data_IF_984638543099
#
_entry.id   IF_984638543099
#
_cell.length_a   1.000
_cell.length_b   1.000
_cell.length_c   1.000
_cell.angle_alpha   90.00
_cell.angle_beta   90.00
_cell.angle_gamma   90.00
#
_symmetry.space_group_name_H-M   'P 1'
#
loop_
_entity.id
_entity.type
_entity.pdbx_description
1 polymer ?
#
# COMPACT_ATOMS: atom_id res chain seq x y z
N UNK A 1 -46.11 23.32 31.60
CA UNK A 1 -44.88 23.51 31.25
C UNK A 1 -44.25 24.03 31.83
N UNK A 2 -43.72 24.15 32.74
CA UNK A 2 -42.18 24.79 33.64
C UNK A 2 -41.42 24.85 32.74
N UNK A 3 -40.52 25.81 32.82
CA UNK A 3 -39.23 25.85 31.65
C UNK A 3 -38.34 25.18 33.06
N UNK A 4 -38.02 24.18 32.78
CA UNK A 4 -36.95 23.26 33.05
C UNK A 4 -35.72 23.98 32.43
N UNK A 5 -34.64 25.07 33.55
CA UNK A 5 -34.09 25.78 33.52
C UNK A 5 -32.58 24.91 33.45
N UNK A 6 -32.43 23.58 33.92
CA UNK A 6 -30.98 23.27 33.92
C UNK A 6 -31.05 21.93 33.15
N UNK A 7 -30.35 21.80 31.93
CA UNK A 7 -30.33 20.67 31.21
C UNK A 7 -29.53 19.65 31.84
N UNK A 8 -28.59 19.57 33.10
CA UNK A 8 -27.98 18.69 34.12
C UNK A 8 -28.85 17.94 34.53
N UNK A 9 -30.47 18.38 34.83
CA UNK A 9 -31.39 17.50 35.22
C UNK A 9 -32.07 16.49 34.77
N UNK A 10 -32.28 17.32 33.28
CA UNK A 10 -32.98 16.34 32.20
C UNK A 10 -31.98 15.00 31.93
N UNK A 11 -30.65 15.41 31.97
CA UNK A 11 -29.53 13.88 31.62
C UNK A 11 -29.78 13.11 32.91
N UNK A 12 -29.67 13.85 34.05
CA UNK A 12 -30.05 13.12 35.44
C UNK A 12 -31.47 12.00 35.36
N UNK A 13 -32.31 12.80 34.76
CA UNK A 13 -33.66 12.03 34.93
C UNK A 13 -33.64 10.80 33.70
N UNK A 14 -33.28 11.28 32.24
CA UNK A 14 -33.14 10.17 31.51
C UNK A 14 -32.51 8.96 31.49
N UNK A 15 -31.36 8.96 32.26
CA UNK A 15 -30.27 8.02 32.83
C UNK A 15 -30.89 7.18 34.42
N UNK A 16 -31.53 7.93 34.94
CA UNK A 16 -32.56 7.14 36.43
C UNK A 16 -33.41 6.50 35.61
N UNK A 17 -34.00 7.28 34.53
CA UNK A 17 -35.16 6.32 33.89
C UNK A 17 -34.53 4.81 33.15
N UNK A 18 -33.74 5.30 32.08
CA UNK A 18 -33.23 4.03 31.60
C UNK A 18 -32.79 2.86 33.21
N UNK A 19 -31.67 3.50 33.50
CA UNK A 19 -31.23 2.59 35.06
C UNK A 19 -32.65 2.04 35.37
N UNK A 20 -33.45 2.40 35.92
CA UNK A 20 -35.16 2.12 36.61
C UNK A 20 -35.41 0.84 35.44
N UNK A 21 -35.51 1.03 34.71
CA UNK A 21 -36.02 0.28 33.02
C UNK A 21 -34.53 -0.95 33.33
N UNK A 22 -34.08 -0.90 33.13
CA UNK A 22 -32.54 -1.71 32.79
C UNK A 22 -32.57 -2.17 34.45
N UNK A 23 -32.80 -2.03 35.44
CA UNK A 23 -33.12 -2.86 37.12
C UNK A 23 -34.34 -4.02 37.19
N UNK A 24 -35.42 -4.10 36.05
CA UNK A 24 -35.97 -4.78 36.56
C UNK A 24 -37.22 -4.12 37.01
N UNK A 25 -37.42 -3.82 37.22
CA UNK A 25 -38.90 -2.90 38.57
C UNK A 25 -39.34 -2.45 37.46
N UNK A 26 -39.40 -2.33 36.32
CA UNK A 26 -40.58 -1.93 35.01
C UNK A 26 -40.30 -2.65 33.31
N UNK A 27 -39.80 -3.67 33.69
CA UNK A 27 -39.99 -4.54 32.12
C UNK A 27 -41.13 -4.38 31.06
N UNK A 28 -42.47 -3.78 31.55
CA UNK A 28 -43.57 -3.64 30.99
C UNK A 28 -43.42 -1.93 30.11
N UNK A 29 -42.33 -1.22 30.05
CA UNK A 29 -42.22 -0.26 28.81
C UNK A 29 -43.04 -0.49 27.99
N UNK A 30 -43.54 -0.24 27.72
CA UNK A 30 -44.09 -0.35 25.82
C UNK A 30 -43.11 -0.11 25.03
N UNK A 31 -43.28 -0.69 24.10
CA UNK A 31 -42.12 -0.57 22.91
C UNK A 31 -42.60 1.15 22.56
N UNK A 32 -43.94 1.57 22.29
CA UNK A 32 -44.58 3.06 22.28
C UNK A 32 -43.24 4.03 23.38
N UNK A 33 -43.84 3.73 24.65
CA UNK A 33 -42.92 4.42 25.86
C UNK A 33 -41.06 4.30 25.28
N UNK A 34 -40.54 3.77 24.94
CA UNK A 34 -39.39 3.58 24.71
C UNK A 34 -39.12 4.49 23.47
N UNK A 35 -40.22 4.26 22.12
CA UNK A 35 -39.61 5.47 21.22
C UNK A 35 -40.49 6.65 21.09
N UNK A 36 -41.12 6.94 22.10
CA UNK A 36 -41.58 8.15 22.64
C UNK A 36 -40.66 8.94 23.59
N UNK A 37 -39.88 8.34 24.37
CA UNK A 37 -38.79 8.65 25.28
C UNK A 37 -37.65 9.11 24.34
N UNK A 38 -36.91 8.05 23.69
CA UNK A 38 -36.14 8.57 22.81
C UNK A 38 -36.48 9.76 21.80
N UNK A 39 -37.28 9.83 21.03
CA UNK A 39 -38.03 11.65 20.47
C UNK A 39 -38.30 12.30 21.22
N UNK A 40 -38.31 12.26 22.37
CA UNK A 40 -38.59 13.53 23.34
C UNK A 40 -36.78 13.72 23.53
N UNK A 41 -36.04 12.60 24.16
CA UNK A 41 -34.18 12.94 23.59
C UNK A 41 -34.29 13.78 23.10
N UNK A 42 -34.34 13.55 21.67
CA UNK A 42 -33.98 13.84 20.63
C UNK A 42 -34.69 15.39 20.31
N UNK A 43 -35.50 15.67 20.39
CA UNK A 43 -36.21 16.83 20.44
C UNK A 43 -35.76 17.64 21.25
N UNK A 44 -35.08 17.96 22.61
CA UNK A 44 -34.78 18.39 23.67
C UNK A 44 -33.58 18.80 23.38
N UNK A 45 -32.76 17.68 22.84
CA UNK A 45 -31.59 17.65 22.37
C UNK A 45 -30.69 18.64 21.13
N UNK A 46 -32.02 19.23 20.46
CA UNK A 46 -32.16 19.83 19.35
C UNK A 46 -32.20 20.62 19.75
N UNK A 47 -32.92 21.39 20.75
CA UNK A 47 -33.24 22.24 21.30
C UNK A 47 -32.35 23.49 22.14
N UNK A 48 -31.19 22.54 22.54
CA UNK A 48 -29.79 22.89 23.16
C UNK A 48 -28.40 23.31 22.37
N UNK A 49 -28.84 22.38 21.22
CA UNK A 49 -27.36 22.54 20.21
C UNK A 49 -27.04 24.11 20.54
N UNK A 50 -27.41 25.16 19.83
CA UNK A 50 -27.48 26.63 19.95
C UNK A 50 -26.97 27.66 21.03
N UNK A 51 -27.02 26.11 22.24
CA UNK A 51 -27.02 27.21 23.64
C UNK A 51 -25.48 27.09 24.25
N UNK A 52 -24.98 25.88 24.10
CA UNK A 52 -23.77 25.22 24.51
C UNK A 52 -22.32 25.66 23.82
N UNK A 53 -21.56 25.96 24.87
CA UNK A 53 -19.91 25.45 24.12
C UNK A 53 -19.86 24.16 23.31
N UNK A 54 -18.73 24.20 22.60
CA UNK A 54 -18.64 23.43 21.43
C UNK A 54 -17.98 22.02 22.82
N UNK A 55 -17.09 22.71 23.91
CA UNK A 55 -16.68 21.94 24.66
C UNK A 55 -17.62 21.50 25.63
N UNK A 56 -18.35 21.87 25.76
CA UNK A 56 -19.17 21.28 26.63
C UNK A 56 -20.52 20.24 26.22
N UNK A 57 -20.66 20.24 24.55
CA UNK A 57 -21.66 19.47 23.88
C UNK A 57 -20.10 18.28 23.45
N UNK A 58 -19.16 18.15 23.12
CA UNK A 58 -17.99 17.21 22.55
C UNK A 58 -18.06 16.69 24.27
N UNK A 59 -17.93 16.89 25.37
CA UNK A 59 -17.57 15.67 26.56
C UNK A 59 -18.57 15.41 26.84
N UNK A 60 -20.26 16.01 26.87
CA UNK A 60 -21.40 15.20 26.60
C UNK A 60 -21.93 14.28 25.76
N UNK A 61 -21.26 14.63 24.65
CA UNK A 61 -21.80 13.05 23.32
C UNK A 61 -21.00 12.46 23.76
N UNK A 62 -19.73 12.18 24.16
CA UNK A 62 -18.95 11.09 24.42
C UNK A 62 -18.76 10.03 25.51
N UNK A 63 -19.58 11.27 26.98
CA UNK A 63 -20.07 10.41 27.91
C UNK A 63 -21.75 9.60 27.72
N UNK A 64 -22.76 10.09 27.06
CA UNK A 64 -23.74 9.12 26.00
C UNK A 64 -23.18 8.46 25.53
N UNK A 65 -22.76 8.39 24.56
CA UNK A 65 -21.66 7.24 23.31
C UNK A 65 -21.36 6.30 24.14
N UNK A 66 -20.37 6.54 25.31
CA UNK A 66 -19.55 5.57 26.17
C UNK A 66 -20.95 4.99 27.19
N UNK A 67 -22.17 5.56 27.57
CA UNK A 67 -22.95 4.80 28.58
C UNK A 67 -23.61 3.99 27.39
N UNK A 68 -24.88 4.19 26.60
CA UNK A 68 -25.24 3.82 25.50
C UNK A 68 -24.22 2.57 25.30
N UNK A 69 -22.65 2.45 24.89
CA UNK A 69 -22.50 1.51 24.35
C UNK A 69 -22.39 0.70 25.33
N UNK A 70 -21.46 0.63 26.32
CA UNK A 70 -21.90 0.33 27.98
C UNK A 70 -22.72 -0.67 27.68
N UNK A 71 -24.04 -0.22 28.10
CA UNK A 71 -25.46 -0.56 27.95
C UNK A 71 -25.94 -1.72 26.37
N UNK A 72 -25.46 -1.25 25.45
CA UNK A 72 -26.32 -2.31 24.11
C UNK A 72 -24.94 -3.30 24.49
N UNK A 73 -23.92 -3.69 24.92
CA UNK A 73 -23.05 -4.83 25.28
C UNK A 73 -23.64 -5.80 26.01
N UNK A 74 -23.81 -4.92 26.95
CA UNK A 74 -24.65 -6.07 28.46
C UNK A 74 -25.83 -6.85 28.11
N UNK A 75 -26.72 -6.05 27.06
CA UNK A 75 -28.11 -6.09 27.20
C UNK A 75 -28.20 -7.23 26.40
N UNK A 76 -29.12 -8.60 26.68
CA UNK A 76 -29.40 -9.54 25.06
C UNK A 76 -30.16 -9.00 24.45
N UNK A 77 -30.19 -9.73 23.19
CA UNK A 77 -31.11 -9.58 22.07
C UNK A 77 -32.79 -9.05 22.84
N UNK A 78 -33.50 -8.03 22.26
CA UNK A 78 -34.54 -8.22 22.39
C UNK A 78 -35.22 -6.32 22.40
N UNK A 79 -36.31 -5.78 22.30
CA UNK A 79 -36.82 -4.31 22.16
C UNK A 79 -35.90 -3.59 22.79
N UNK A 80 -35.11 -3.44 23.87
CA UNK A 80 -35.08 -2.89 24.46
C UNK A 80 -33.29 -2.35 23.98
N UNK A 81 -32.57 -3.06 23.24
CA UNK A 81 -31.65 -2.93 22.61
C UNK A 81 -32.07 -2.98 21.51
N UNK A 82 -32.93 -3.01 20.54
CA UNK A 82 -33.14 -2.17 19.71
C UNK A 82 -33.16 -0.77 20.01
N UNK A 83 -34.12 -0.36 20.69
CA UNK A 83 -34.30 1.01 21.02
C UNK A 83 -33.39 1.87 21.21
N UNK A 84 -32.34 1.65 22.52
CA UNK A 84 -30.89 1.59 22.67
C UNK A 84 -30.03 2.03 21.32
N UNK A 85 -30.00 1.09 20.63
CA UNK A 85 -29.12 1.17 19.00
C UNK A 85 -29.81 2.06 18.15
N UNK A 86 -31.23 2.61 18.11
CA UNK A 86 -32.27 3.70 17.46
C UNK A 86 -31.40 4.89 17.77
N UNK A 87 -31.27 5.17 19.09
CA UNK A 87 -30.86 6.25 20.34
C UNK A 87 -30.12 6.93 19.91
N UNK A 88 -28.57 5.71 19.88
CA UNK A 88 -27.25 5.30 19.56
C UNK A 88 -26.73 6.05 17.89
N UNK A 89 -27.97 5.66 17.14
CA UNK A 89 -27.78 6.22 15.60
C UNK A 89 -27.99 7.17 15.59
N UNK A 90 -29.12 7.82 16.03
CA UNK A 90 -29.87 9.03 16.02
C UNK A 90 -28.75 10.01 16.60
N UNK A 91 -27.59 9.75 17.67
CA UNK A 91 -26.82 10.38 18.00
C UNK A 91 -25.76 10.94 17.45
N UNK A 92 -25.35 9.54 16.70
CA UNK A 92 -24.38 9.54 15.65
C UNK A 92 -25.04 9.86 14.01
N UNK A 93 -25.88 10.66 14.02
CA UNK A 93 -27.05 11.38 13.08
C UNK A 93 -26.51 12.70 13.02
N UNK A 94 -26.90 12.79 14.16
CA UNK A 94 -26.89 14.46 14.32
C UNK A 94 -25.82 15.34 15.45
N UNK A 95 -25.14 13.91 15.84
CA UNK A 95 -24.16 14.83 16.85
C UNK A 95 -22.41 14.56 16.58
N UNK A 96 -22.64 14.81 14.91
CA UNK A 96 -21.14 13.65 14.42
C UNK A 96 -19.92 14.80 14.73
N UNK A 97 -20.62 15.92 14.73
CA UNK A 97 -19.56 16.75 14.62
C UNK A 97 -18.62 16.70 16.34
N UNK A 98 -19.67 16.52 17.20
CA UNK A 98 -19.13 16.38 18.76
C UNK A 98 -18.51 15.40 19.18
N UNK A 99 -18.84 14.25 18.56
CA UNK A 99 -18.19 12.75 18.54
C UNK A 99 -16.85 12.36 18.42
N UNK A 100 -16.21 11.73 19.08
CA UNK A 100 -15.01 11.13 18.80
C UNK A 100 -14.79 9.98 17.66
N UNK A 101 -14.12 10.63 16.39
CA UNK A 101 -14.23 9.89 15.16
C UNK A 101 -13.38 8.62 15.19
N UNK A 102 -12.31 8.44 16.46
CA UNK A 102 -11.84 7.54 16.91
C UNK A 102 -12.01 6.58 17.73
N UNK A 103 -13.77 6.63 18.37
CA UNK A 103 -14.13 5.96 19.71
C UNK A 103 -14.25 4.62 18.89
N UNK A 104 -14.29 3.64 19.53
CA UNK A 104 -13.97 2.17 19.06
C UNK A 104 -15.99 2.02 19.09
N UNK A 105 -16.37 0.90 17.92
CA UNK A 105 -17.49 1.17 17.88
C UNK A 105 -18.09 -0.17 18.88
N UNK A 106 -19.04 -0.30 19.63
CA UNK A 106 -19.54 -1.36 20.39
C UNK A 106 -19.23 -2.70 20.10
N UNK A 107 -19.20 -3.92 20.30
CA UNK A 107 -18.89 -5.33 20.05
C UNK A 107 -20.36 -5.57 19.02
N UNK A 108 -21.29 -4.99 19.94
CA UNK A 108 -22.88 -5.11 19.58
C UNK A 108 -23.01 -4.67 18.52
N UNK A 109 -23.13 -3.16 18.50
CA UNK A 109 -23.39 -2.39 17.32
C UNK A 109 -22.21 -2.81 15.74
N UNK A 110 -21.44 -3.14 16.36
CA UNK A 110 -20.17 -4.10 15.12
C UNK A 110 -20.90 -5.47 15.11
N UNK A 111 -21.45 -6.26 15.41
CA UNK A 111 -21.98 -7.31 14.77
C UNK A 111 -23.31 -7.12 14.01
N UNK A 112 -23.96 -6.32 14.60
CA UNK A 112 -25.36 -5.42 13.77
C UNK A 112 -24.59 -4.61 12.38
N UNK A 113 -23.79 -3.94 12.31
CA UNK A 113 -22.96 -3.42 10.90
C UNK A 113 -22.81 -4.48 9.96
N UNK A 114 -21.76 -5.45 10.91
CA UNK A 114 -21.44 -6.63 9.92
C UNK A 114 -22.58 -7.30 9.21
N UNK A 115 -23.78 -7.46 9.77
CA UNK A 115 -25.04 -8.08 9.45
C UNK A 115 -25.49 -7.13 8.05
N UNK A 116 -26.05 -5.81 8.33
CA UNK A 116 -26.67 -4.95 7.60
C UNK A 116 -25.62 -4.43 6.35
N UNK A 117 -24.31 -4.59 6.22
CA UNK A 117 -22.89 -4.66 5.84
C UNK A 117 -23.21 -5.53 4.92
N UNK A 118 -23.89 -6.90 5.05
CA UNK A 118 -23.54 -8.24 4.42
C UNK A 118 -24.78 -8.21 3.45
N UNK A 119 -26.03 -7.71 4.31
CA UNK A 119 -27.19 -7.81 3.55
C UNK A 119 -27.52 -6.90 2.15
N UNK A 120 -26.29 -5.89 2.72
CA UNK A 120 -26.52 -4.39 1.71
C UNK A 120 -25.75 -4.81 0.38
N UNK A 121 -24.60 -5.83 0.96
CA UNK A 121 -23.92 -5.68 -0.06
C UNK A 121 -23.99 -6.73 -0.46
N UNK A 122 -24.87 -8.10 -0.78
CA UNK A 122 -25.64 -9.20 -1.21
C UNK A 122 -26.03 -8.78 -2.36
N UNK A 123 -26.74 -7.87 -2.88
CA UNK A 123 -26.74 -7.58 -4.65
C UNK A 123 -26.31 -7.31 -4.78
N UNK A 124 -24.99 -6.10 -4.82
CA UNK A 124 -24.12 -5.97 -5.23
C UNK A 124 -23.59 -6.54 -5.76
N UNK A 125 -22.72 -7.44 -5.25
CA UNK A 125 -22.06 -8.60 -5.23
C UNK A 125 -22.49 -9.82 -6.48
N UNK A 126 -23.76 -9.53 -6.71
CA UNK A 126 -24.70 -10.46 -7.49
C UNK A 126 -24.52 -9.52 -9.00
N UNK A 127 -24.50 -8.30 -9.12
CA UNK A 127 -24.32 -7.34 -10.24
C UNK A 127 -22.96 -7.65 -10.22
N UNK A 128 -22.08 -7.61 -9.55
CA UNK A 128 -20.14 -7.39 -9.95
C UNK A 128 -20.24 -9.22 -10.46
N UNK A 129 -20.69 -10.13 -10.28
CA UNK A 129 -20.95 -10.92 -10.36
C UNK A 129 -21.20 -11.72 -12.26
N UNK A 130 -22.38 -10.64 -12.22
CA UNK A 130 -23.02 -11.14 -13.56
C UNK A 130 -22.38 -9.98 -14.61
N UNK A 131 -21.56 -8.91 -14.06
CA UNK A 131 -20.68 -8.03 -14.86
C UNK A 131 -19.37 -8.65 -15.03
N UNK A 132 -18.76 -9.49 -14.72
CA UNK A 132 -17.70 -10.73 -14.55
C UNK A 132 -16.57 -9.74 -13.96
N UNK A 133 -16.70 -8.63 -12.76
CA UNK A 133 -15.75 -8.08 -12.11
C UNK A 133 -14.80 -9.07 -11.47
N UNK A 134 -13.63 -8.58 -11.47
CA UNK A 134 -12.47 -9.51 -10.91
C UNK A 134 -12.92 -10.23 -9.81
N UNK A 135 -12.44 -11.33 -9.09
CA UNK A 135 -13.04 -11.80 -8.00
C UNK A 135 -11.77 -11.22 -7.22
N UNK A 136 -10.87 -10.96 -7.06
CA UNK A 136 -9.93 -10.64 -6.07
C UNK A 136 -10.94 -9.21 -5.73
N UNK A 137 -11.04 -8.59 -6.55
CA UNK A 137 -11.66 -7.38 -6.10
C UNK A 137 -13.09 -7.79 -5.18
N UNK A 138 -13.76 -8.34 -5.81
CA UNK A 138 -15.37 -8.60 -4.81
C UNK A 138 -14.73 -9.33 -3.35
N UNK A 139 -13.74 -10.14 -3.52
CA UNK A 139 -13.50 -11.04 -2.11
C UNK A 139 -12.93 -9.42 -1.37
N UNK A 140 -11.90 -8.59 -1.66
CA UNK A 140 -11.77 -7.35 -1.42
C UNK A 140 -12.85 -6.39 -0.51
N UNK A 141 -14.19 -6.49 -1.38
CA UNK A 141 -14.53 -5.62 -1.12
C UNK A 141 -15.42 -6.28 0.34
N UNK A 142 -15.78 -7.72 -0.36
CA UNK A 142 -16.40 -8.24 0.78
C UNK A 142 -15.92 -8.41 2.52
N UNK A 143 -14.42 -8.77 2.45
CA UNK A 143 -14.01 -8.30 3.37
C UNK A 143 -13.81 -6.86 4.13
N UNK A 144 -13.88 -5.62 3.35
CA UNK A 144 -13.32 -4.54 3.53
C UNK A 144 -15.08 -4.17 4.20
N UNK A 145 -15.84 -4.59 3.83
CA UNK A 145 -17.48 -4.44 4.47
C UNK A 145 -17.78 -5.18 5.81
N UNK A 146 -17.14 -5.94 6.00
CA UNK A 146 -17.21 -6.97 7.28
C UNK A 146 -16.14 -6.56 8.02
N UNK A 147 -15.23 -6.23 7.65
CA UNK A 147 -14.34 -5.59 8.84
C UNK A 147 -13.29 -6.52 9.03
N UNK A 148 -13.01 -7.43 7.86
CA UNK A 148 -12.41 -8.53 8.08
C UNK A 148 -10.75 -8.49 7.98
N UNK A 149 -10.55 -6.96 6.72
CA UNK A 149 -9.46 -6.55 6.71
C UNK A 149 -8.78 -5.95 7.70
N UNK A 150 -8.98 -6.23 8.78
CA UNK A 150 -8.02 -5.47 10.14
C UNK A 150 -7.31 -7.08 10.76
N UNK A 151 -6.35 -6.18 11.03
CA UNK A 151 -5.41 -7.38 12.42
C UNK A 151 -6.76 -8.26 13.20
N UNK A 152 -6.25 -9.41 13.62
CA UNK A 152 -6.90 -10.00 14.82
C UNK A 152 -7.26 -9.40 15.96
N UNK A 153 -8.09 -8.85 16.58
CA UNK A 153 -7.86 -8.18 17.97
C UNK A 153 -8.27 -6.36 17.70
N UNK A 154 -8.03 -6.04 16.41
CA UNK A 154 -8.24 -4.31 16.34
C UNK A 154 -9.82 -3.89 16.09
N UNK A 155 -9.91 -3.11 17.33
CA UNK A 155 -11.02 -2.89 17.26
C UNK A 155 -11.52 -1.62 16.62
N UNK A 156 -12.83 -1.43 16.13
CA UNK A 156 -12.93 -0.92 14.90
C UNK A 156 -13.63 0.12 15.52
N UNK A 157 -12.87 1.59 14.80
CA UNK A 157 -12.99 2.76 15.00
C UNK A 157 -14.52 3.23 14.13
N UNK A 158 -15.37 4.35 15.48
CA UNK A 158 -16.55 4.64 14.85
C UNK A 158 -16.59 5.18 12.99
N UNK A 159 -15.64 5.91 13.00
CA UNK A 159 -15.07 6.45 11.39
C UNK A 159 -14.75 5.71 10.23
N UNK A 160 -14.80 4.41 10.97
CA UNK A 160 -14.55 3.31 9.53
C UNK A 160 -15.58 2.97 8.98
N UNK A 161 -16.65 2.25 10.24
CA UNK A 161 -18.16 2.15 9.99
C UNK A 161 -18.67 3.43 9.78
N UNK A 162 -18.68 4.50 9.59
CA UNK A 162 -19.59 5.46 8.83
C UNK A 162 -18.83 6.14 7.58
N UNK A 163 -17.27 5.85 7.17
CA UNK A 163 -17.14 5.81 6.16
C UNK A 163 -17.22 4.78 4.79
N UNK A 164 -17.66 3.31 5.35
CA UNK A 164 -17.75 2.30 4.67
C UNK A 164 -19.60 2.81 4.18
N UNK A 165 -20.65 3.02 5.67
CA UNK A 165 -22.11 3.82 5.54
C UNK A 165 -22.17 4.45 4.24
N UNK A 166 -21.18 5.29 4.14
CA UNK A 166 -21.30 6.82 3.26
C UNK A 166 -20.66 6.07 1.76
N UNK A 167 -20.00 5.01 1.94
CA UNK A 167 -19.63 4.29 0.50
C UNK A 167 -20.73 3.26 0.03
N UNK A 168 -21.45 2.60 0.80
CA UNK A 168 -22.34 1.80 0.42
C UNK A 168 -23.02 1.73 -0.72
N UNK A 169 -24.13 3.06 -0.52
CA UNK A 169 -25.10 3.99 -1.21
C UNK A 169 -24.52 4.42 -2.81
N UNK A 170 -23.53 4.78 -2.86
CA UNK A 170 -22.57 5.17 -3.56
C UNK A 170 -22.00 3.50 -4.55
N UNK A 171 -21.91 2.52 -4.00
CA UNK A 171 -21.44 1.22 -4.94
C UNK A 171 -22.43 1.02 -5.38
N UNK A 172 -23.83 0.97 -4.38
CA UNK A 172 -25.37 0.23 -4.61
C UNK A 172 -25.20 1.09 -6.43
N UNK A 173 -25.41 2.80 -6.33
CA UNK A 173 -25.94 3.14 -7.37
C UNK A 173 -25.57 2.92 -8.93
N UNK A 174 -23.66 3.30 -8.75
CA UNK A 174 -23.04 2.25 -9.54
C UNK A 174 -23.31 1.33 -9.84
N UNK A 175 -23.46 0.19 -9.63
CA UNK A 175 -24.18 -1.24 -10.07
C UNK A 175 -25.47 -1.19 -10.40
N UNK A 176 -26.35 -0.42 -10.41
CA UNK A 176 -26.93 -0.57 -10.88
C UNK A 176 -27.96 0.75 -12.07
N UNK A 177 -26.83 1.38 -11.91
CA UNK A 177 -26.33 2.51 -13.72
C UNK A 177 -26.13 1.83 -14.91
N UNK A 178 -26.89 1.20 -15.80
CA UNK A 178 -27.14 0.61 -17.02
C UNK A 178 -26.26 1.15 -18.04
N UNK A 179 -26.15 2.44 -18.12
CA UNK A 179 -24.75 2.94 -18.71
C UNK A 179 -23.59 3.75 -18.68
N UNK A 180 -22.21 3.04 -19.01
CA UNK A 180 -21.12 3.82 -18.64
C UNK A 180 -20.51 3.71 -19.77
N UNK A 181 -19.47 4.68 -20.09
CA UNK A 181 -18.01 4.13 -21.64
C UNK A 181 -17.41 3.16 -20.74
N UNK A 182 -17.93 2.88 -19.17
CA UNK A 182 -16.40 1.90 -18.01
C UNK A 182 -17.21 1.24 -18.16
N UNK A 183 -15.88 0.02 -17.77
CA UNK A 183 -16.59 -1.41 -17.34
C UNK A 183 -17.00 -0.89 -16.02
N UNK A 184 -17.60 -2.11 -14.98
CA UNK A 184 -17.77 -1.64 -14.12
C UNK A 184 -16.98 -1.75 -13.04
N UNK A 185 -16.04 -2.83 -13.59
CA UNK A 185 -14.80 -2.97 -12.53
C UNK A 185 -14.06 -1.73 -12.34
N UNK A 186 -14.09 -0.92 -13.49
CA UNK A 186 -13.37 0.30 -14.02
C UNK A 186 -14.05 1.44 -12.91
N UNK A 187 -15.40 1.42 -13.25
CA UNK A 187 -16.29 2.65 -12.07
C UNK A 187 -16.08 1.83 -10.60
N UNK A 188 -16.26 0.95 -10.13
CA UNK A 188 -15.67 0.83 -8.81
C UNK A 188 -14.27 0.96 -8.51
N UNK A 189 -13.73 0.59 -9.27
CA UNK A 189 -12.24 1.20 -9.17
C UNK A 189 -11.88 2.46 -8.92
N UNK A 190 -12.31 3.41 -9.74
CA UNK A 190 -12.34 4.96 -9.84
C UNK A 190 -13.43 5.87 -8.90
N UNK A 191 -14.40 4.89 -8.36
CA UNK A 191 -15.12 5.68 -6.83
C UNK A 191 -14.27 5.03 -5.80
N UNK A 192 -13.69 3.95 -5.66
CA UNK A 192 -12.58 3.24 -4.31
C UNK A 192 -11.75 4.58 -4.22
N UNK A 193 -10.62 4.88 -5.34
CA UNK A 193 -9.66 5.67 -5.09
C UNK A 193 -10.46 7.22 -5.05
N UNK A 194 -11.60 7.72 -5.90
CA UNK A 194 -11.97 9.11 -5.62
C UNK A 194 -12.34 9.06 -3.97
N UNK A 195 -13.60 8.24 -3.36
CA UNK A 195 -13.39 8.10 -2.14
C UNK A 195 -12.59 7.99 -1.07
N UNK A 196 -11.16 7.65 -1.77
CA UNK A 196 -9.99 7.35 -0.57
C UNK A 196 -9.68 5.96 0.34
N UNK A 197 -10.37 5.25 -0.38
CA UNK A 197 -10.38 3.70 0.03
C UNK A 197 -8.69 3.23 0.33
N UNK A 198 -8.17 3.66 1.01
CA UNK A 198 -6.45 4.12 1.38
C UNK A 198 -6.04 2.47 2.57
N UNK A 199 -6.87 1.20 2.31
CA UNK A 199 -6.24 0.11 2.98
C UNK A 199 -5.31 -0.23 1.99
N UNK A 200 -4.55 -1.06 2.93
CA UNK A 200 -3.27 -1.61 2.49
C UNK A 200 -3.45 -2.76 1.21
N UNK A 201 -4.94 -3.80 1.05
CA UNK A 201 -5.18 -4.54 0.65
C UNK A 201 -5.67 -3.94 -0.96
N UNK A 202 -6.42 -3.17 -0.99
CA UNK A 202 -6.64 -2.30 -2.13
C UNK A 202 -5.46 -1.62 -2.50
N UNK A 203 -4.60 -1.17 -2.06
CA UNK A 203 -3.59 -0.89 -2.85
C UNK A 203 -2.85 -1.74 -3.28
N UNK A 204 -2.44 -3.05 -2.71
CA UNK A 204 -2.18 -4.05 -2.97
C UNK A 204 -2.45 -4.71 -4.43
N UNK A 205 -3.61 -5.16 -4.35
CA UNK A 205 -4.81 -5.35 -5.39
C UNK A 205 -4.52 -4.54 -6.82
N UNK A 206 -4.27 -2.87 -6.54
CA UNK A 206 -4.42 -2.06 -7.53
C UNK A 206 -2.69 -2.09 -8.72
N UNK A 207 -2.04 -2.20 -7.24
CA UNK A 207 -0.54 -2.46 -7.80
C UNK A 207 -0.42 -3.79 -8.33
N UNK A 208 -1.21 -4.85 -8.01
CA UNK A 208 -0.79 -6.05 -8.82
C UNK A 208 -1.98 -6.20 -10.48
N UNK A 209 -2.46 -5.33 -10.59
CA UNK A 209 -3.07 -4.73 -11.68
C UNK A 209 -2.33 -4.02 -12.62
N UNK A 210 -1.56 -3.14 -12.03
CA UNK A 210 -0.74 -2.48 -13.14
C UNK A 210 0.35 -3.10 -13.60
N UNK A 211 0.71 -4.05 -12.27
CA UNK A 211 1.82 -4.70 -12.90
C UNK A 211 1.23 -5.91 -13.77
N UNK A 212 0.36 -6.55 -14.29
CA UNK A 212 -0.38 -7.05 -14.85
C UNK A 212 -0.49 -6.76 -16.24
N UNK A 213 -0.90 -5.34 -16.62
CA UNK A 213 -0.88 -4.46 -17.51
C UNK A 213 0.94 -4.45 -18.28
N UNK A 214 1.51 -4.57 -17.33
CA UNK A 214 3.39 -4.74 -18.07
C UNK A 214 4.29 -6.10 -17.92
N UNK A 215 3.40 -7.37 -19.21
CA UNK A 215 4.18 -8.38 -19.56
C UNK A 215 5.66 -8.12 -18.95
N UNK A 216 6.03 -9.43 -18.26
CA UNK A 216 8.03 -9.75 -18.23
C UNK A 216 8.52 -9.57 -19.22
N UNK A 217 7.70 -10.11 -20.45
CA UNK A 217 8.55 -10.26 -22.01
C UNK A 217 8.27 -9.21 -22.69
N UNK A 218 8.04 -8.23 -22.41
CA UNK A 218 7.95 -6.49 -23.30
C UNK A 218 9.06 -5.80 -23.59
N UNK A 219 9.71 -5.19 -24.24
CA UNK A 219 11.14 -4.34 -24.22
C UNK A 219 11.01 -3.53 -22.89
N UNK A 220 11.95 -2.86 -22.92
CA UNK A 220 12.58 -2.40 -22.08
C UNK A 220 11.55 -0.77 -21.90
N UNK A 221 11.92 -0.39 -23.24
CA UNK A 221 11.18 1.64 -23.30
C UNK A 221 9.82 0.72 -23.68
N UNK A 222 9.02 -0.29 -23.63
CA UNK A 222 7.41 -0.13 -23.74
C UNK A 222 7.13 -0.36 -22.63
N UNK A 223 7.69 -1.19 -21.82
CA UNK A 223 7.59 -0.93 -20.10
C UNK A 223 7.48 0.22 -20.01
N UNK A 224 8.51 1.39 -19.92
CA UNK A 224 8.62 2.28 -19.60
C UNK A 224 7.55 3.46 -19.89
N UNK A 225 7.01 2.94 -21.42
CA UNK A 225 5.91 3.74 -21.58
C UNK A 225 4.57 3.65 -21.58
N UNK A 226 4.81 2.36 -21.04
CA UNK A 226 3.05 1.98 -20.40
C UNK A 226 3.16 2.38 -19.17
N UNK A 227 3.92 2.20 -18.00
CA UNK A 227 4.21 2.68 -16.48
C UNK A 227 3.82 4.51 -16.80
N UNK A 228 4.55 5.22 -17.50
CA UNK A 228 4.02 6.70 -18.12
C UNK A 228 3.18 6.82 -18.54
N UNK A 229 2.24 6.25 -19.21
CA UNK A 229 1.07 6.24 -19.43
C UNK A 229 0.19 5.85 -18.37
N UNK A 230 0.11 5.10 -17.71
CA UNK A 230 -0.24 5.09 -15.93
C UNK A 230 -0.42 5.87 -15.23
N UNK A 231 0.84 6.14 -15.14
CA UNK A 231 1.41 7.71 -14.18
C UNK A 231 0.58 8.60 -14.71
N UNK A 232 0.31 8.75 -15.35
CA UNK A 232 0.02 9.99 -16.37
C UNK A 232 -1.92 10.34 -16.27
N UNK A 233 -2.49 8.75 -16.63
CA UNK A 233 -3.79 8.83 -16.50
C UNK A 233 -4.24 8.79 -14.59
N UNK A 234 -3.20 8.34 -14.00
CA UNK A 234 -3.91 8.37 -12.56
C UNK A 234 -3.48 9.86 -11.77
N UNK A 235 -2.39 10.59 -12.44
CA UNK A 235 -2.44 11.69 -11.59
C UNK A 235 -3.32 13.02 -12.40
N UNK A 236 -4.41 12.68 -13.39
CA UNK A 236 -5.15 13.35 -13.93
C UNK A 236 -6.23 13.52 -13.58
N UNK A 237 -6.13 12.15 -12.56
CA UNK A 237 -7.08 11.72 -11.68
C UNK A 237 -7.48 12.09 -10.33
N UNK A 238 -8.59 13.64 -10.03
CA UNK A 238 -8.42 14.18 -8.90
C UNK A 238 -9.35 13.56 -8.16
N UNK A 239 -8.95 13.09 -6.61
CA UNK A 239 -9.55 12.98 -5.70
C UNK A 239 -10.88 14.09 -4.97
N UNK A 240 -11.51 13.48 -4.45
CA UNK A 240 -12.46 14.20 -4.41
C UNK A 240 -13.27 14.54 -2.94
N UNK A 241 -12.62 13.33 -2.14
CA UNK A 241 -12.71 13.54 -0.49
C UNK A 241 -11.50 13.07 0.08
N UNK A 242 -10.99 13.87 1.68
CA UNK A 242 -10.41 13.55 2.29
C UNK A 242 -10.39 13.08 3.42
N UNK A 243 -11.45 12.42 2.91
CA UNK A 243 -11.41 11.15 3.95
C UNK A 243 -10.69 10.22 3.77
N UNK A 244 -10.19 9.44 5.15
CA UNK A 244 -9.37 8.49 5.17
C UNK A 244 -9.79 7.05 6.13
N UNK A 245 -10.01 6.06 5.40
CA UNK A 245 -10.19 4.80 5.73
C UNK A 245 -9.59 4.34 6.75
N UNK A 246 -7.90 4.32 6.54
CA UNK A 246 -7.49 4.44 7.67
C UNK A 246 -6.79 5.72 7.90
N UNK A 247 -6.39 5.68 9.18
CA UNK A 247 -5.64 7.12 9.65
C UNK A 247 -4.49 6.86 9.52
N UNK A 248 -3.06 7.53 9.37
CA UNK A 248 -1.92 7.35 9.56
C UNK A 248 -1.30 6.76 8.14
N UNK A 249 -1.87 6.39 7.25
CA UNK A 249 -1.98 6.11 6.39
C UNK A 249 -2.04 7.07 5.00
N UNK A 250 -1.11 6.78 4.19
CA UNK A 250 -1.57 7.80 2.78
C UNK A 250 -2.20 7.99 1.97
N UNK A 251 -3.27 8.82 1.65
CA UNK A 251 -4.18 8.59 0.66
C UNK A 251 -3.90 7.97 -0.87
N UNK A 252 -4.65 6.76 -0.93
CA UNK A 252 -4.97 5.74 -2.31
C UNK A 252 -3.93 6.64 -3.16
N UNK A 253 -4.63 7.59 -3.92
CA UNK A 253 -3.87 8.37 -5.08
C UNK A 253 -2.04 8.51 -4.52
N UNK A 254 -2.04 9.24 -3.39
CA UNK A 254 -0.59 9.38 -3.24
C UNK A 254 0.40 7.59 -3.20
N UNK A 255 -0.35 6.89 -2.54
CA UNK A 255 0.28 5.57 -2.43
C UNK A 255 0.73 5.20 -3.84
N UNK A 256 -0.36 5.26 -4.92
CA UNK A 256 -0.72 4.59 -6.31
C UNK A 256 0.95 5.23 -6.97
N UNK A 257 0.62 6.91 -6.72
CA UNK A 257 1.68 7.68 -7.55
C UNK A 257 3.16 7.32 -7.19
N UNK A 258 3.04 7.20 -5.96
CA UNK A 258 4.56 6.96 -5.26
C UNK A 258 4.82 5.05 -6.19
N UNK A 259 4.09 4.21 -5.94
CA UNK A 259 4.57 3.26 -7.02
C UNK A 259 4.74 3.18 -8.41
N UNK A 260 3.84 3.89 -8.76
CA UNK A 260 3.95 4.23 -10.36
C UNK A 260 5.16 4.92 -11.08
N UNK A 261 5.80 6.13 -10.01
CA UNK A 261 6.78 6.87 -10.14
C UNK A 261 8.09 6.30 -9.67
N UNK A 262 8.09 5.55 -8.79
CA UNK A 262 8.99 4.53 -8.56
C UNK A 262 9.32 3.45 -9.58
N UNK A 263 8.43 3.02 -10.62
CA UNK A 263 8.72 2.16 -11.77
C UNK A 263 9.00 2.93 -12.43
N UNK A 264 8.77 3.91 -12.76
CA UNK A 264 9.29 4.58 -13.90
C UNK A 264 10.90 5.11 -13.85
N UNK A 265 10.88 5.17 -12.58
CA UNK A 265 12.49 5.59 -12.08
C UNK A 265 13.34 4.23 -12.05
N UNK A 266 12.87 2.84 -11.55
CA UNK A 266 13.86 1.86 -11.67
C UNK A 266 13.62 1.50 -13.51
N UNK A 267 12.72 1.70 -14.14
CA UNK A 267 12.85 1.63 -15.36
C UNK A 267 14.25 1.95 -16.00
N UNK A 268 13.96 3.86 -16.02
CA UNK A 268 15.17 4.67 -16.52
C UNK A 268 16.21 4.55 -16.04
N UNK A 269 16.32 4.08 -14.65
CA UNK A 269 17.71 3.53 -13.76
C UNK A 269 18.36 2.22 -14.75
N UNK A 270 17.57 1.16 -15.03
CA UNK A 270 18.11 -0.19 -16.25
C UNK A 270 18.41 0.49 -17.43
N UNK A 271 17.52 1.41 -18.19
CA UNK A 271 17.54 2.26 -19.20
C UNK A 271 19.30 2.63 -19.40
N UNK A 272 19.09 3.71 -18.32
CA UNK A 272 20.57 4.32 -18.42
C UNK A 272 21.90 3.15 -18.46
N UNK A 273 22.03 2.31 -17.35
CA UNK A 273 22.48 1.08 -17.47
C UNK A 273 22.73 0.68 -18.84
N UNK A 274 21.87 0.34 -19.64
CA UNK A 274 22.04 -0.49 -20.94
C UNK A 274 22.41 0.21 -22.08
N UNK A 275 22.10 1.56 -21.87
CA UNK A 275 22.80 2.33 -22.92
C UNK A 275 24.29 3.04 -22.59
N UNK A 276 24.72 2.48 -21.37
CA UNK A 276 25.62 3.24 -20.70
C UNK A 276 26.57 1.79 -21.76
N UNK A 277 26.15 0.61 -21.24
CA UNK A 277 26.63 -0.94 -21.33
C UNK A 277 27.00 -0.77 -23.13
N UNK A 278 25.96 -0.35 -24.10
CA UNK A 278 25.99 -0.19 -25.00
C UNK A 278 27.11 0.96 -25.83
N UNK A 279 27.28 1.81 -25.25
CA UNK A 279 27.91 3.35 -25.81
C UNK A 279 29.00 3.07 -25.66
N UNK A 280 29.54 2.45 -24.02
CA UNK A 280 31.63 2.94 -23.44
C UNK A 280 31.60 0.83 -23.67
N UNK A 281 30.47 0.19 -24.56
CA UNK A 281 30.98 -1.17 -24.67
C UNK A 281 31.45 -2.17 -23.17
N UNK A 282 31.24 -1.48 -21.98
CA UNK A 282 32.08 -1.63 -21.12
C UNK A 282 31.43 -0.81 -19.57
N UNK A 283 31.50 -2.20 -18.48
CA UNK A 283 30.86 -1.33 -17.28
C UNK A 283 32.81 -0.51 -16.84
N UNK A 284 31.68 0.48 -16.00
CA UNK A 284 32.78 1.36 -15.25
C UNK A 284 33.47 0.39 -13.65
N UNK A 285 34.54 -0.43 -14.27
CA UNK A 285 34.97 -1.47 -13.67
C UNK A 285 36.64 -1.10 -13.65
N UNK A 286 37.20 -0.72 -12.90
CA UNK A 286 38.81 -0.36 -12.70
C UNK A 286 39.65 -1.67 -11.88
N UNK A 287 40.36 -2.51 -12.79
CA UNK A 287 41.45 -3.16 -11.86
C UNK A 287 42.68 -2.59 -11.62
N UNK A 288 42.90 -2.75 -10.55
CA UNK A 288 44.38 -2.31 -10.36
C UNK A 288 45.32 -3.69 -10.43
N UNK A 289 46.18 -3.69 -11.21
CA UNK A 289 47.21 -4.53 -11.32
C UNK A 289 48.76 -4.09 -10.80
N UNK A 290 49.50 -5.07 -10.04
CA UNK A 290 50.67 -5.19 -9.71
C UNK A 290 51.55 -4.77 -10.74
N UNK A 291 51.14 -5.76 -12.03
CA UNK A 291 52.13 -5.97 -13.47
C UNK A 291 52.35 -5.18 -14.11
N UNK A 292 53.49 -4.84 -14.45
CA UNK A 292 53.84 -3.38 -16.03
C UNK A 292 52.65 -3.68 -17.00
N UNK A 293 52.34 -2.90 -17.86
CA UNK A 293 51.78 -3.26 -19.23
C UNK A 293 52.48 -4.00 -20.01
N UNK A 294 53.74 -4.56 -19.93
CA UNK A 294 54.28 -5.48 -21.17
C UNK A 294 54.41 -7.20 -20.29
N UNK A 295 54.33 -7.16 -18.87
CA UNK A 295 54.28 -8.06 -18.04
C UNK A 295 52.99 -8.58 -18.09
N UNK A 296 51.68 -7.71 -17.96
CA UNK A 296 50.06 -8.24 -18.23
C UNK A 296 49.84 -8.81 -19.63
N UNK A 297 50.21 -7.82 -20.57
CA UNK A 297 50.32 -8.25 -21.98
C UNK A 297 50.90 -9.90 -22.28
N UNK A 298 52.16 -9.98 -21.44
CA UNK A 298 52.56 -11.60 -21.51
C UNK A 298 51.63 -12.65 -20.88
N UNK A 299 51.16 -11.92 -19.50
CA UNK A 299 50.02 -12.97 -18.97
C UNK A 299 49.33 -13.44 -20.18
N UNK A 300 48.42 -12.57 -20.57
CA UNK A 300 47.40 -12.40 -20.93
C UNK A 300 47.85 -13.35 -22.66
N UNK A 301 48.36 -12.98 -22.97
CA UNK A 301 48.95 -13.68 -24.48
C UNK A 301 49.61 -15.14 -24.14
N UNK A 302 50.05 -15.44 -22.67
CA UNK A 302 50.36 -17.02 -22.48
C UNK A 302 48.72 -17.88 -22.08
N UNK A 303 47.90 -16.92 -21.40
CA UNK A 303 46.56 -17.39 -21.44
C UNK A 303 45.77 -18.07 -22.49
N UNK A 304 45.65 -17.26 -23.40
CA UNK A 304 45.44 -17.40 -24.99
C UNK A 304 46.27 -18.29 -25.46
N UNK A 305 47.18 -18.38 -25.41
CA UNK A 305 48.62 -19.83 -26.53
C UNK A 305 48.18 -21.16 -25.73
N UNK A 306 48.11 -20.51 -23.88
CA UNK A 306 47.51 -21.64 -23.37
C UNK A 306 46.22 -22.48 -23.61
N UNK A 307 45.08 -21.37 -24.72
CA UNK A 307 44.09 -22.03 -24.98
C UNK A 307 42.81 -21.74 -23.27
N UNK A 308 42.99 -21.04 -22.45
CA UNK A 308 42.39 -20.34 -21.35
C UNK A 308 41.23 -19.70 -22.28
N UNK A 309 41.61 -19.00 -23.13
CA UNK A 309 40.30 -17.91 -23.92
C UNK A 309 40.60 -17.68 -24.95
N UNK A 310 39.51 -17.20 -25.79
CA UNK A 310 39.91 -16.98 -27.35
C UNK A 310 39.72 -15.90 -27.84
N UNK A 311 40.52 -15.21 -28.70
CA UNK A 311 40.21 -13.83 -29.45
C UNK A 311 39.63 -13.76 -30.58
N UNK A 312 38.25 -13.46 -30.50
CA UNK A 312 37.38 -13.35 -32.12
C UNK A 312 37.62 -11.69 -32.52
N UNK A 313 37.76 -11.04 -31.58
CA UNK A 313 37.71 -9.52 -31.85
C UNK A 313 38.96 -8.82 -31.70
N UNK A 314 40.22 -8.85 -32.17
CA UNK A 314 41.92 -8.70 -31.15
C UNK A 314 41.71 -6.94 -30.61
N UNK A 315 41.02 -6.16 -31.67
CA UNK A 315 40.85 -4.27 -31.79
C UNK A 315 40.18 -4.24 -30.12
N UNK A 316 39.02 -4.62 -29.68
CA UNK A 316 37.98 -5.17 -28.86
C UNK A 316 38.72 -5.96 -27.23
N UNK A 317 39.58 -6.67 -27.91
CA UNK A 317 39.76 -7.67 -26.45
C UNK A 317 41.05 -6.29 -25.80
N UNK A 318 42.38 -5.79 -26.88
CA UNK A 318 43.03 -4.95 -26.58
C UNK A 318 42.42 -3.52 -25.28
N UNK A 319 41.29 -3.06 -26.45
CA UNK A 319 40.90 -1.97 -26.25
C UNK A 319 39.90 -2.16 -24.56
N UNK A 320 39.81 -3.64 -24.31
CA UNK A 320 38.78 -3.96 -22.79
C UNK A 320 40.07 -3.96 -21.89
N UNK A 321 40.91 -4.37 -22.63
CA UNK A 321 42.27 -4.69 -21.41
C UNK A 321 42.86 -3.23 -21.08
N UNK A 322 42.98 -2.50 -21.91
CA UNK A 322 43.26 -1.04 -21.83
C UNK A 322 42.33 0.17 -20.81
N UNK A 323 41.15 -0.31 -21.19
CA UNK A 323 40.16 0.22 -20.02
C UNK A 323 39.52 0.04 -18.94
N UNK A 324 40.12 -1.26 -18.54
CA UNK A 324 39.84 -2.12 -17.25
C UNK A 324 40.78 -2.32 -16.10
N UNK A 325 42.25 -2.47 -16.63
CA UNK A 325 43.29 -2.70 -16.20
C UNK A 325 44.24 -1.39 -16.10
N UNK A 326 44.82 -1.28 -15.05
CA UNK A 326 45.57 -0.51 -14.21
C UNK A 326 47.25 -1.04 -14.07
N UNK A 327 48.32 -0.06 -14.36
CA UNK A 327 49.36 -0.71 -13.50
C UNK A 327 49.82 0.10 -12.81
N UNK A 328 51.17 -0.61 -12.03
CA UNK A 328 51.67 0.11 -10.45
C UNK A 328 51.82 1.93 -11.15
N UNK A 329 52.25 2.01 -12.52
CA UNK A 329 53.00 3.05 -13.01
C UNK A 329 51.74 3.83 -13.86
N UNK A 330 50.69 3.17 -13.94
CA UNK A 330 49.32 4.04 -15.22
C UNK A 330 48.36 3.41 -14.64
N UNK A 331 47.36 3.96 -14.36
CA UNK A 331 46.00 3.97 -14.04
C UNK A 331 45.15 3.15 -15.39
N UNK A 332 45.26 4.16 -16.41
CA UNK A 332 45.09 3.68 -17.93
C UNK A 332 46.26 3.78 -18.85
N UNK A 333 46.56 2.10 -19.38
CA UNK A 333 47.81 2.55 -20.76
C UNK A 333 46.81 2.58 -21.71
N UNK A 334 47.64 3.01 -23.21
CA UNK A 334 46.99 3.06 -24.74
C UNK A 334 46.64 1.30 -24.98
N UNK A 335 46.10 1.24 -25.74
CA UNK A 335 45.63 0.09 -26.37
C UNK A 335 46.56 -0.72 -27.47
N UNK A 336 47.11 0.80 -28.35
CA UNK A 336 47.95 0.22 -29.31
C UNK A 336 49.43 -0.30 -27.90
N UNK A 337 49.64 0.17 -27.23
CA UNK A 337 51.20 0.09 -26.38
C UNK A 337 51.01 -1.32 -25.94
N UNK A 338 49.41 -1.61 -25.44
CA UNK A 338 49.37 -2.92 -24.99
C UNK A 338 49.37 -3.95 -26.24
N UNK A 339 48.79 -3.64 -27.31
CA UNK A 339 48.79 -4.61 -28.31
C UNK A 339 50.22 -4.79 -28.88
N UNK A 340 50.83 -3.70 -29.14
CA UNK A 340 52.52 -4.16 -29.42
C UNK A 340 52.98 -4.21 -28.03
N UNK A 341 53.32 -4.61 -26.98
CA UNK A 341 53.56 -5.70 -25.97
C UNK A 341 53.13 -6.91 -25.82
N UNK A 342 52.34 -7.13 -26.66
CA UNK A 342 50.98 -8.37 -26.71
C UNK A 342 51.75 -9.54 -27.71
N UNK A 343 52.51 -9.06 -29.36
CA UNK A 343 53.19 -9.64 -29.98
C UNK A 343 54.61 -9.58 -29.87
N UNK A 344 55.07 -8.61 -29.39
CA UNK A 344 56.56 -8.46 -29.23
C UNK A 344 56.91 -9.42 -28.66
N UNK A 345 58.22 -9.78 -28.66
CA UNK A 345 59.19 -11.30 -27.46
C UNK A 345 59.22 -10.10 -26.37
N UNK A 346 58.67 -10.98 -25.06
CA UNK A 346 59.43 -10.35 -23.70
C UNK A 346 60.38 -10.33 -23.25
N UNK A 347 61.09 -9.35 -22.49
CA UNK A 347 62.00 -9.32 -21.71
C UNK A 347 62.47 -10.62 -21.08
N UNK A 348 64.02 -11.05 -20.72
CA UNK A 348 64.06 -12.05 -19.87
C UNK A 348 63.77 -11.65 -18.67
N UNK A 349 63.44 -10.17 -17.96
CA UNK A 349 62.92 -10.20 -16.89
C UNK A 349 61.41 -9.93 -17.02
N UNK A 350 60.59 -9.68 -17.92
CA UNK A 350 59.12 -9.84 -17.87
C UNK A 350 58.68 -11.47 -17.79
N UNK A 351 59.39 -12.11 -18.75
CA UNK A 351 59.04 -13.34 -18.43
C UNK A 351 59.21 -13.97 -17.13
N UNK A 352 60.46 -13.69 -16.22
CA UNK A 352 60.71 -14.30 -15.04
C UNK A 352 59.64 -13.91 -14.04
N UNK A 353 58.82 -12.91 -13.86
CA UNK A 353 57.87 -12.30 -13.50
C UNK A 353 56.50 -12.90 -13.92
N UNK A 354 56.28 -13.18 -15.36
CA UNK A 354 54.89 -13.84 -14.63
C UNK A 354 55.70 -15.25 -14.93
N UNK A 355 56.60 -16.11 -14.93
CA UNK A 355 57.05 -17.56 -14.87
C UNK A 355 56.69 -17.39 -13.21
N UNK A 356 57.01 -17.02 -12.08
CA UNK A 356 56.75 -16.52 -10.93
C UNK A 356 55.66 -16.44 -10.71
N UNK A 357 54.22 -15.76 -11.01
CA UNK A 357 53.20 -15.79 -10.74
C UNK A 357 52.29 -17.19 -11.14
N UNK A 358 53.10 -18.16 -12.20
CA UNK A 358 51.96 -19.14 -12.72
C UNK A 358 52.73 -20.49 -11.70
N UNK A 359 54.11 -20.09 -11.64
CA UNK A 359 54.52 -21.43 -10.32
C UNK A 359 54.31 -21.35 -8.84
N UNK A 360 53.37 -19.94 -8.53
CA UNK A 360 52.80 -19.81 -7.38
C UNK A 360 51.37 -20.17 -7.23
N UNK A 361 50.59 -20.12 -8.57
CA UNK A 361 49.54 -20.55 -8.69
C UNK A 361 49.55 -21.95 -8.94
N UNK A 362 50.85 -22.87 -9.51
CA UNK A 362 50.85 -23.83 -9.08
C UNK A 362 50.85 -24.55 -7.94
N UNK A 363 52.00 -23.59 -7.01
CA UNK A 363 52.24 -24.13 -5.78
C UNK A 363 50.74 -24.08 -4.47
N UNK A 364 49.38 -23.32 -5.10
CA UNK A 364 48.63 -22.75 -4.48
C UNK A 364 47.94 -23.83 -5.49
N UNK A 365 47.26 -24.64 -6.21
CA UNK A 365 46.53 -25.64 -6.82
C UNK A 365 46.82 -26.74 -6.21
N UNK A 366 48.35 -27.21 -6.34
CA UNK A 366 48.92 -28.29 -4.96
C UNK A 366 48.94 -28.22 -3.96
N UNK A 367 48.76 -27.38 -3.09
CA UNK A 367 48.15 -27.43 -1.49
C UNK A 367 46.78 -27.41 -1.06
N UNK A 368 46.21 -26.69 -2.37
CA UNK A 368 44.56 -26.83 -1.66
C UNK A 368 43.99 -28.07 -2.50
N UNK A 369 44.34 -28.38 -3.87
CA UNK A 369 43.80 -29.48 -4.38
C UNK A 369 44.33 -30.97 -4.62
N UNK A 370 45.64 -30.69 -4.11
CA UNK A 370 46.28 -31.67 -4.14
C UNK A 370 47.02 -32.36 -5.34
N UNK A 371 46.32 -31.56 -6.72
CA UNK A 371 46.64 -32.17 -7.80
C UNK A 371 48.52 -31.49 -8.21
N UNK A 372 49.27 -32.18 -7.86
CA UNK A 372 50.79 -32.31 -8.82
C UNK A 372 50.73 -31.58 -9.85
N UNK A 373 51.86 -30.22 -9.92
CA UNK A 373 51.77 -29.51 -11.20
C UNK A 373 53.17 -29.63 -12.20
#
# INVERSE_FOLDING_TARGET
MSKISNPDILQENFWIWVRQTLSGEDLMADKKEIDAEADWVMMTYHSYIGKWNTKRLQRYFRDQELLLGNMINQLPDGDLREALVRIWEHLHRYGQDYLDAQAVLPTALLALERQQNTEAFTPIKRAMKKAKVDGGLIKLLEDTFQFRCLPDGERVAIRKARYLRDLMPLLKSITEEPKSNLSLQERIVHLLCMHNLNSVQFYQWRRDQFLSQVPPAYPLMERLRIFRELLSNHTSDRQKNNRYFISGLPGIHKQVEGFLSGQVDLWEGVLRMTTQLKENGFLPIHIESILSVSQLALLFKVFRDCEVFTIPKPKRFFEFIANHFGSKQAQIFDPDTFRVDFYVFPTAHDAKVVFKIFKKLGEHMEREYGVAV
#
